data_IF_090596489846
#
_entry.id   IF_090596489846
#
_cell.length_a   1.000
_cell.length_b   1.000
_cell.length_c   1.000
_cell.angle_alpha   90.00
_cell.angle_beta   90.00
_cell.angle_gamma   90.00
#
_symmetry.space_group_name_H-M   'P 1'
#
loop_
_entity.id
_entity.type
_entity.pdbx_description
1 polymer ?
#
# COMPACT_ATOMS: atom_id res chain seq x y z
N UNK A 1 11.82 -21.02 26.50
CA UNK A 1 12.44 -19.82 25.59
C UNK A 1 11.29 -19.01 25.22
N UNK A 2 10.87 -18.09 25.58
CA UNK A 2 9.52 -16.97 25.21
C UNK A 2 10.45 -16.27 23.71
N UNK A 3 9.82 -16.67 22.98
CA UNK A 3 10.17 -15.83 21.50
C UNK A 3 9.89 -14.10 21.52
N UNK A 4 10.53 -13.45 21.71
CA UNK A 4 10.59 -12.38 21.10
C UNK A 4 9.40 -11.62 20.33
N UNK A 5 8.40 -10.79 20.66
CA UNK A 5 7.27 -10.54 19.71
C UNK A 5 7.88 -9.63 18.45
N UNK A 6 7.66 -10.56 16.99
CA UNK A 6 7.66 -10.19 15.91
C UNK A 6 7.06 -9.16 15.17
N UNK A 7 7.04 -8.49 14.57
CA UNK A 7 5.97 -7.91 13.14
C UNK A 7 5.69 -9.22 12.85
N UNK A 8 4.63 -9.03 12.39
CA UNK A 8 3.57 -9.92 10.70
C UNK A 8 3.48 -9.11 10.12
N UNK A 9 3.14 -10.08 8.94
CA UNK A 9 2.65 -9.51 7.97
C UNK A 9 1.55 -10.33 7.29
N UNK A 10 0.50 -10.38 7.21
CA UNK A 10 -0.09 -10.99 6.99
C UNK A 10 -0.43 -10.72 5.44
N UNK A 11 -0.67 -11.81 4.15
CA UNK A 11 -1.24 -11.88 2.96
C UNK A 11 -2.46 -12.05 2.92
N UNK A 12 -3.55 -11.48 2.04
CA UNK A 12 -5.06 -11.77 1.77
C UNK A 12 -5.10 -11.29 0.52
N UNK A 13 -5.44 -12.57 -0.10
CA UNK A 13 -6.05 -12.31 -1.45
C UNK A 13 -7.55 -12.86 -1.58
N UNK A 14 -8.04 -11.97 -2.64
CA UNK A 14 -8.77 -11.88 -2.62
C UNK A 14 -10.12 -12.79 -3.43
N UNK A 15 -11.12 -13.38 -3.08
CA UNK A 15 -11.43 -14.62 -3.73
C UNK A 15 -12.65 -14.33 -4.41
N UNK A 16 -12.85 -13.24 -4.67
CA UNK A 16 -14.25 -12.96 -5.17
C UNK A 16 -14.16 -13.46 -7.17
N UNK A 17 -14.34 -14.73 -7.33
CA UNK A 17 -13.74 -15.59 -8.73
C UNK A 17 -14.76 -15.05 -9.53
N UNK A 18 -14.65 -14.19 -10.49
CA UNK A 18 -15.48 -14.36 -11.52
C UNK A 18 -15.85 -12.10 -11.49
N UNK A 19 -15.19 -11.99 -11.15
CA UNK A 19 -15.61 -10.07 -10.93
C UNK A 19 -14.28 -9.68 -11.06
N UNK A 20 -14.21 -9.05 -12.05
CA UNK A 20 -12.61 -7.69 -12.11
C UNK A 20 -12.64 -7.18 -10.81
N UNK A 21 -11.60 -7.20 -10.61
CA UNK A 21 -10.76 -6.21 -9.48
C UNK A 21 -11.89 -4.94 -9.79
N UNK A 22 -12.07 -4.26 -11.05
CA UNK A 22 -12.92 -3.27 -10.90
C UNK A 22 -14.41 -3.06 -10.88
N UNK A 23 -14.64 -4.67 -10.88
CA UNK A 23 -16.77 -4.79 -11.20
C UNK A 23 -16.97 -4.33 -9.47
N UNK A 24 -16.11 -5.38 -8.75
CA UNK A 24 -16.06 -5.14 -6.96
C UNK A 24 -15.76 -4.00 -6.26
N UNK A 25 -14.16 -3.18 -7.36
CA UNK A 25 -13.79 -2.64 -6.55
C UNK A 25 -13.28 -2.77 -5.24
N UNK A 26 -13.37 -1.03 -4.15
CA UNK A 26 -13.18 -1.48 -2.57
C UNK A 26 -14.05 -2.61 -1.84
N UNK A 27 -14.74 -2.94 -2.44
CA UNK A 27 -15.95 -4.15 -1.64
C UNK A 27 -15.67 -5.52 -1.62
N UNK A 28 -15.03 -5.77 -1.26
CA UNK A 28 -14.32 -7.25 -1.46
C UNK A 28 -14.58 -8.16 -0.25
N UNK A 29 -15.92 -8.86 -0.20
CA UNK A 29 -16.67 -9.88 0.91
C UNK A 29 -15.67 -10.57 1.29
N UNK A 30 -14.55 -11.32 0.49
CA UNK A 30 -13.90 -12.68 0.13
C UNK A 30 -12.82 -12.97 0.36
N UNK A 31 -12.18 -13.23 1.09
CA UNK A 31 -10.12 -12.78 1.02
C UNK A 31 -9.70 -14.37 2.33
N UNK A 32 -9.26 -14.85 1.10
CA UNK A 32 -8.13 -15.80 1.76
C UNK A 32 -6.74 -15.33 2.03
N UNK A 33 -6.05 -16.40 3.21
CA UNK A 33 -5.00 -16.58 3.79
C UNK A 33 -3.90 -16.58 2.67
N UNK A 34 -2.89 -15.79 2.42
CA UNK A 34 -2.41 -16.24 1.48
C UNK A 34 -0.74 -16.57 2.21
N UNK A 35 -0.33 -16.25 3.73
CA UNK A 35 0.47 -16.13 3.76
C UNK A 35 1.27 -15.53 5.11
N UNK A 36 1.95 -15.82 5.81
CA UNK A 36 2.44 -14.69 7.03
C UNK A 36 3.78 -14.66 6.95
N UNK A 37 4.63 -13.47 6.86
CA UNK A 37 5.81 -13.33 6.87
C UNK A 37 6.27 -12.44 8.43
N UNK A 38 7.61 -12.86 9.30
CA UNK A 38 7.68 -11.76 10.33
C UNK A 38 8.83 -10.81 10.34
N UNK A 39 8.89 -9.76 10.95
CA UNK A 39 10.36 -8.89 10.92
C UNK A 39 10.09 -8.32 9.73
N UNK A 40 12.11 -8.55 9.05
CA UNK A 40 11.91 -7.85 7.93
C UNK A 40 11.57 -8.62 6.78
N UNK A 41 9.64 -9.68 6.78
CA UNK A 41 9.86 -10.49 5.73
C UNK A 41 8.71 -9.42 5.09
N UNK A 42 8.70 -8.27 4.97
CA UNK A 42 7.36 -7.60 4.42
C UNK A 42 8.10 -7.33 3.38
N UNK A 43 8.98 -6.87 2.78
CA UNK A 43 9.06 -7.37 1.26
C UNK A 43 8.91 -8.26 0.57
N UNK A 44 9.09 -9.21 1.01
CA UNK A 44 8.63 -11.07 0.71
C UNK A 44 6.95 -10.97 0.27
N UNK A 45 6.52 -10.61 0.89
CA UNK A 45 4.88 -10.48 1.72
C UNK A 45 4.60 -9.18 0.73
N UNK A 46 4.82 -7.93 0.13
CA UNK A 46 4.04 -7.07 -0.44
C UNK A 46 4.74 -7.65 -1.92
N UNK A 47 5.87 -8.26 -2.44
CA UNK A 47 6.15 -8.72 -3.53
C UNK A 47 5.07 -10.32 -4.18
N UNK A 48 4.65 -10.95 -2.87
CA UNK A 48 3.63 -11.61 -3.68
C UNK A 48 2.68 -11.01 -3.85
N UNK A 49 1.98 -10.03 -2.37
CA UNK A 49 0.75 -9.38 -3.08
C UNK A 49 0.64 -9.04 -4.29
N UNK A 50 1.81 -8.22 -4.67
CA UNK A 50 1.83 -7.85 -6.03
C UNK A 50 1.79 -8.72 -7.37
N UNK A 51 1.83 -10.09 -7.04
CA UNK A 51 1.44 -10.81 -7.89
C UNK A 51 0.29 -11.37 -7.95
N UNK A 52 -0.80 -11.07 -7.45
CA UNK A 52 -2.20 -11.45 -7.31
C UNK A 52 -3.48 -10.56 -8.21
N UNK A 53 -4.18 -10.76 -8.63
CA UNK A 53 -4.61 -9.61 -8.92
C UNK A 53 -5.81 -8.88 -8.52
N UNK A 54 -6.04 -9.39 -7.13
CA UNK A 54 -6.24 -8.09 -5.39
C UNK A 54 -5.59 -8.91 -4.63
N UNK A 55 -4.86 -8.37 -3.66
CA UNK A 55 -4.61 -8.37 -2.25
C UNK A 55 -4.17 -7.37 -1.27
N UNK A 56 -4.33 -7.24 -0.34
CA UNK A 56 -3.30 -6.61 0.67
C UNK A 56 -2.56 -7.70 1.83
N UNK A 57 -1.68 -6.81 2.34
CA UNK A 57 -0.41 -6.82 3.63
C UNK A 57 -0.89 -6.34 4.61
N UNK A 58 -2.20 -7.01 5.59
CA UNK A 58 -1.87 -6.45 7.01
C UNK A 58 -0.68 -6.86 7.90
N UNK A 59 -0.41 -5.40 8.37
CA UNK A 59 0.77 -5.58 9.61
C UNK A 59 0.51 -5.69 10.98
N UNK A 60 1.19 -6.58 11.92
CA UNK A 60 1.24 -6.19 13.06
C UNK A 60 1.64 -5.97 13.92
N UNK A 61 1.86 -4.77 15.10
CA UNK A 61 2.95 -3.80 15.61
C UNK A 61 3.11 -5.50 16.90
N UNK A 62 4.66 -5.83 16.78
CA UNK A 62 4.85 -6.67 17.93
C UNK A 62 4.64 -5.85 19.52
N UNK A 63 4.44 -4.89 19.53
CA UNK A 63 4.47 -4.23 21.13
C UNK A 63 2.82 -4.07 21.27
N UNK A 64 1.69 -4.18 20.52
CA UNK A 64 0.84 -3.60 20.97
C UNK A 64 -0.45 -4.52 20.45
N UNK A 65 0.09 -5.26 19.30
CA UNK A 65 -1.13 -5.86 18.41
C UNK A 65 -1.93 -5.31 17.76
N UNK A 66 -1.42 -3.96 17.43
CA UNK A 66 -2.06 -3.40 16.46
C UNK A 66 -2.00 -3.35 15.22
N UNK A 67 -3.06 -3.90 14.41
CA UNK A 67 -2.94 -3.90 13.15
C UNK A 67 -2.99 -2.61 12.25
N UNK A 68 -2.76 -2.97 10.59
CA UNK A 68 -2.70 -1.55 9.47
C UNK A 68 -2.47 -2.35 8.60
N UNK A 69 -3.54 -2.01 6.86
CA UNK A 69 -2.69 -2.14 5.83
C UNK A 69 -1.23 -1.37 5.86
N UNK A 70 -0.39 -2.43 4.99
CA UNK A 70 0.93 -2.21 4.92
C UNK A 70 1.19 -1.55 3.46
N UNK A 71 0.38 -2.70 2.86
CA UNK A 71 0.32 -2.74 1.24
C UNK A 71 -1.17 -2.99 0.95
N UNK A 72 -1.72 -2.48 -0.30
CA UNK A 72 -2.21 -3.02 -1.24
C UNK A 72 -2.11 -3.14 -2.43
N UNK A 73 -2.54 -4.02 -3.42
CA UNK A 73 -2.60 -4.55 -4.68
C UNK A 73 -3.84 -4.32 -5.47
N UNK A 74 -3.99 -3.79 -6.32
CA UNK A 74 -5.16 -4.02 -7.19
C UNK A 74 -4.47 -3.75 -8.99
N UNK A 75 -5.06 -4.95 -9.39
CA UNK A 75 -4.61 -5.10 -11.02
C UNK A 75 -5.24 -3.51 -11.85
N UNK A 76 -4.31 -2.30 -12.48
CA UNK A 76 -5.07 -1.53 -12.83
C UNK A 76 -5.11 -0.50 -12.11
N UNK A 77 -4.73 -0.49 -10.73
CA UNK A 77 -4.44 0.20 -9.20
C UNK A 77 -5.63 0.87 -8.85
N UNK A 78 -6.01 1.21 -7.76
CA UNK A 78 -7.06 1.50 -7.21
C UNK A 78 -8.04 2.92 -7.31
N UNK A 79 -8.70 3.16 -7.26
CA UNK A 79 -9.53 3.67 -7.56
C UNK A 79 -8.72 5.51 -6.56
N UNK A 80 -8.19 6.54 -7.37
CA UNK A 80 -7.42 7.32 -6.88
C UNK A 80 -8.49 8.15 -5.98
N UNK A 81 -7.74 7.91 -4.43
CA UNK A 81 -8.78 8.96 -3.05
C UNK A 81 -8.95 10.69 -3.21
N UNK A 82 -8.32 11.12 -4.30
CA UNK A 82 -7.99 12.47 -4.05
C UNK A 82 -9.05 12.90 -5.05
N UNK A 83 -9.17 12.74 -6.56
CA UNK A 83 -9.64 12.36 -7.72
C UNK A 83 -10.39 11.11 -8.48
N UNK A 84 -10.57 10.29 -7.69
CA UNK A 84 -11.03 9.05 -8.38
C UNK A 84 -12.50 9.36 -8.79
N UNK A 85 -13.04 9.41 -7.70
CA UNK A 85 -14.38 10.04 -7.29
C UNK A 85 -15.59 10.39 -8.92
N UNK A 86 -14.36 11.54 -9.32
CA UNK A 86 -14.86 12.74 -10.46
C UNK A 86 -14.40 12.24 -11.28
N UNK A 87 -12.94 11.04 -11.85
CA UNK A 87 -12.32 11.76 -12.80
C UNK A 87 -12.23 10.15 -13.81
N UNK A 88 -12.44 9.11 -12.28
CA UNK A 88 -11.89 7.84 -12.84
C UNK A 88 -10.68 7.34 -12.29
N UNK A 89 -9.63 8.39 -12.76
CA UNK A 89 -8.23 8.09 -12.59
C UNK A 89 -8.23 6.93 -11.31
N UNK A 90 -7.13 5.98 -11.65
CA UNK A 90 -6.74 5.03 -11.03
C UNK A 90 -4.85 4.84 -11.19
N UNK A 91 -4.26 4.41 -9.55
CA UNK A 91 -2.83 4.31 -9.35
C UNK A 91 -2.62 3.81 -8.48
N UNK A 92 -1.39 3.31 -8.21
CA UNK A 92 -0.61 2.32 -7.12
C UNK A 92 -1.22 3.10 -5.68
N UNK A 93 -0.83 1.94 -4.91
CA UNK A 93 -0.65 2.21 -3.50
C UNK A 93 0.57 2.97 -2.60
N UNK A 94 0.00 4.07 -3.07
CA UNK A 94 1.21 5.58 -2.62
C UNK A 94 1.54 5.78 -1.15
N UNK A 95 2.48 5.43 -0.74
CA UNK A 95 3.01 6.18 0.57
C UNK A 95 3.07 7.97 0.43
N UNK A 96 2.53 8.51 1.59
CA UNK A 96 2.64 10.07 1.45
C UNK A 96 3.02 10.50 2.24
N UNK A 97 3.49 11.49 3.52
CA UNK A 97 3.90 11.70 4.88
C UNK A 97 2.83 11.35 6.01
N UNK A 98 1.58 11.33 5.36
CA UNK A 98 0.31 11.52 6.26
C UNK A 98 0.01 10.39 6.35
N UNK A 99 0.03 9.35 5.15
CA UNK A 99 -0.88 8.35 5.40
C UNK A 99 -0.26 7.30 3.94
N UNK A 100 -1.07 5.98 3.66
CA UNK A 100 -0.85 5.28 2.40
C UNK A 100 -2.08 5.35 1.91
N UNK A 101 -2.31 5.65 0.66
CA UNK A 101 -3.71 5.29 -0.48
C UNK A 101 -3.15 4.94 -1.49
N UNK A 102 -4.54 5.10 -2.58
CA UNK A 102 -4.30 4.95 -3.81
C UNK A 102 -4.33 6.53 -4.13
N UNK A 103 -3.11 6.73 -5.44
CA UNK A 103 -2.84 7.52 -6.00
C UNK A 103 -2.89 7.46 -6.99
N UNK A 104 -3.54 8.33 -8.26
CA UNK A 104 -2.83 8.44 -9.81
C UNK A 104 -1.84 9.22 -9.80
N UNK A 105 -1.15 9.08 -11.24
CA UNK A 105 0.51 9.90 -11.35
C UNK A 105 0.21 11.45 -11.28
N UNK A 106 -0.90 11.61 -11.47
CA UNK A 106 -1.42 13.06 -11.46
C UNK A 106 -1.29 13.90 -10.45
N UNK A 107 -2.31 13.02 -9.62
CA UNK A 107 -2.10 13.55 -7.98
C UNK A 107 -1.21 13.37 -7.39
N UNK A 108 -0.35 12.20 -7.69
CA UNK A 108 0.70 11.90 -7.04
C UNK A 108 1.79 12.86 -7.24
N UNK A 109 2.17 13.28 -8.66
CA UNK A 109 2.99 14.74 -8.67
C UNK A 109 2.78 15.68 -8.05
N UNK A 110 1.27 16.50 -8.05
CA UNK A 110 1.09 17.42 -7.33
C UNK A 110 1.41 17.54 -6.05
N UNK A 111 0.92 16.58 -5.38
CA UNK A 111 1.31 16.47 -3.96
C UNK A 111 3.09 16.37 -3.82
N UNK A 112 3.63 15.39 -4.08
CA UNK A 112 5.24 15.57 -4.57
C UNK A 112 5.82 16.74 -4.38
N UNK A 113 5.05 17.82 -5.66
CA UNK A 113 5.50 18.82 -5.75
C UNK A 113 5.15 20.14 -4.18
N UNK A 114 3.67 19.68 -3.93
CA UNK A 114 3.77 20.53 -2.66
C UNK A 114 4.85 20.51 -1.51
N UNK A 115 5.38 19.20 -0.99
CA UNK A 115 6.14 18.77 -0.44
C UNK A 115 7.77 19.12 -0.37
N UNK A 116 7.87 18.73 -2.16
CA UNK A 116 9.34 19.62 -2.33
C UNK A 116 9.30 21.19 -1.77
N UNK A 117 8.06 21.80 -2.76
CA UNK A 117 7.82 23.15 -2.34
C UNK A 117 8.29 23.49 -0.55
N UNK A 118 7.32 23.42 0.49
CA UNK A 118 7.55 22.81 1.75
C UNK A 118 9.07 22.69 2.09
N UNK A 119 9.62 21.84 2.14
CA UNK A 119 11.16 21.07 2.22
C UNK A 119 11.76 22.24 1.71
N UNK A 120 11.87 22.67 -0.06
CA UNK A 120 12.66 23.79 0.16
C UNK A 120 12.33 25.28 1.37
N UNK A 121 11.34 25.64 1.66
CA UNK A 121 10.98 26.13 2.25
C UNK A 121 11.50 26.59 3.67
N UNK A 122 11.74 25.28 4.03
CA UNK A 122 12.44 24.77 5.16
C UNK A 122 13.77 24.56 5.39
N UNK A 123 14.69 24.72 4.28
CA UNK A 123 15.82 24.40 4.11
C UNK A 123 16.38 23.20 4.36
N UNK A 124 15.47 22.01 3.71
CA UNK A 124 15.42 20.36 4.02
C UNK A 124 15.98 19.78 2.53
N UNK A 125 17.08 19.10 1.91
CA UNK A 125 17.09 18.44 0.96
C UNK A 125 15.86 17.74 0.54
N UNK A 126 15.46 17.63 -0.76
CA UNK A 126 14.64 16.93 -1.35
C UNK A 126 14.37 15.46 -1.31
N UNK A 127 12.88 15.02 -0.12
CA UNK A 127 12.76 14.07 -0.26
C UNK A 127 11.89 13.14 -1.12
N UNK A 128 12.20 12.34 -1.27
CA UNK A 128 10.58 11.07 -2.18
C UNK A 128 9.52 10.81 -1.09
N UNK A 129 8.87 11.56 -1.03
CA UNK A 129 7.45 11.76 0.53
C UNK A 129 6.37 10.85 -0.30
N UNK A 130 6.44 10.71 -1.60
CA UNK A 130 5.16 10.46 -2.21
C UNK A 130 5.83 9.21 -3.56
N UNK A 131 5.22 8.35 -2.99
CA UNK A 131 6.23 7.24 -3.74
C UNK A 131 5.01 5.72 -3.35
N UNK A 132 5.10 4.83 -4.50
CA UNK A 132 4.21 3.81 -4.59
C UNK A 132 5.21 2.68 -3.48
N UNK A 133 4.41 2.66 -2.18
CA UNK A 133 4.86 1.51 -1.37
C UNK A 133 5.50 0.25 -1.96
N UNK A 134 5.08 -0.51 -3.09
CA UNK A 134 5.91 -1.38 -3.72
C UNK A 134 7.66 -1.45 -3.93
N UNK A 135 7.60 -0.04 -4.03
CA UNK A 135 8.98 0.89 -4.23
C UNK A 135 9.63 0.52 -2.80
N UNK A 136 9.40 0.76 -1.99
CA UNK A 136 10.50 0.52 -0.57
C UNK A 136 10.64 -1.13 -0.49
N UNK A 137 9.43 -2.28 -1.12
CA UNK A 137 9.99 -3.37 -0.88
C UNK A 137 11.42 -3.71 -2.40
N UNK A 138 11.24 -2.92 -3.34
CA UNK A 138 12.47 -2.91 -3.71
C UNK A 138 13.88 -2.58 -3.65
N UNK A 139 14.05 -1.40 -2.80
CA UNK A 139 15.09 -0.93 -2.45
C UNK A 139 15.93 -2.20 -1.83
N UNK A 140 17.09 -2.26 -1.73
CA UNK A 140 18.43 -3.15 -0.72
C UNK A 140 18.25 -4.31 -1.79
#
# INVERSE_FOLDING_TARGET
MEHSPAWTYDLYICESVGDKPEEHGDSCTSWRHGGTWLDYGFRAAYREAARQGHAYVETTSPHNGATAIGFEHLDGGGLCELCGPTTGRRGPWTRTPSNRQFLCDVCGRELQQVFDDLHKSLGVSRSRDVRPVLEDADEF
#
